data_IF_714335449378
#
_entry.id   IF_714335449378
#
_cell.length_a   1.000
_cell.length_b   1.000
_cell.length_c   1.000
_cell.angle_alpha   90.00
_cell.angle_beta   90.00
_cell.angle_gamma   90.00
#
_symmetry.space_group_name_H-M   'P 1'
#
loop_
_entity.id
_entity.type
_entity.pdbx_description
1 polymer ?
#
# COMPACT_ATOMS: atom_id res chain seq x y z
N UNK A 1 24.73 20.49 11.00
CA UNK A 1 24.53 19.28 10.28
C UNK A 1 22.62 19.32 10.14
N UNK A 2 22.08 19.94 11.00
CA UNK A 2 20.45 19.78 10.51
C UNK A 2 20.30 20.23 8.92
N UNK A 3 21.08 21.19 8.17
CA UNK A 3 20.35 21.57 7.00
C UNK A 3 20.72 20.81 5.65
N UNK A 4 21.95 19.57 5.79
CA UNK A 4 22.11 18.94 5.16
C UNK A 4 21.11 17.47 5.00
N UNK A 5 20.32 17.16 6.54
CA UNK A 5 19.57 16.08 6.37
C UNK A 5 18.42 16.80 5.56
N UNK A 6 18.23 18.18 5.81
CA UNK A 6 16.53 18.72 5.13
C UNK A 6 17.19 19.16 3.32
N UNK A 7 18.43 18.69 2.90
CA UNK A 7 17.99 18.54 1.38
C UNK A 7 17.96 17.29 1.11
N UNK A 8 18.76 16.50 1.33
CA UNK A 8 18.03 14.48 1.64
C UNK A 8 16.78 14.68 1.62
N UNK A 9 15.95 15.04 1.97
CA UNK A 9 14.15 15.00 2.07
C UNK A 9 13.86 15.62 0.99
N UNK A 10 14.56 16.58 -0.27
CA UNK A 10 13.91 17.09 -1.14
C UNK A 10 14.43 15.83 -2.47
N UNK A 11 14.78 14.83 -2.26
CA UNK A 11 15.46 13.79 -3.55
C UNK A 11 14.10 13.23 -3.26
N UNK A 12 13.56 12.79 -4.44
CA UNK A 12 13.08 12.32 -5.25
C UNK A 12 12.41 10.34 -4.76
N UNK A 13 10.99 10.61 -5.53
CA UNK A 13 10.12 8.93 -4.98
C UNK A 13 9.98 8.36 -4.18
N UNK A 14 11.33 7.45 -3.30
CA UNK A 14 11.20 6.69 -2.11
C UNK A 14 10.41 7.80 -0.91
N UNK A 15 10.73 9.23 -0.75
CA UNK A 15 10.31 9.89 0.19
C UNK A 15 8.51 9.83 0.06
N UNK A 16 7.92 9.50 -1.12
CA UNK A 16 6.32 9.25 -1.44
C UNK A 16 6.10 8.15 -1.37
N UNK A 17 7.16 6.92 -1.79
CA UNK A 17 6.80 5.71 -1.49
C UNK A 17 7.05 5.21 -0.13
N UNK A 18 7.95 5.78 0.99
CA UNK A 18 8.18 5.68 2.51
C UNK A 18 6.68 6.64 3.22
N UNK A 19 6.18 7.74 2.48
CA UNK A 19 5.08 8.46 3.07
C UNK A 19 3.91 7.63 2.78
N UNK A 20 3.64 6.79 1.69
CA UNK A 20 2.36 5.41 1.84
C UNK A 20 2.50 4.01 2.54
N UNK A 21 3.67 3.97 2.44
CA UNK A 21 3.92 2.85 3.01
C UNK A 21 3.88 2.57 4.88
N UNK A 22 4.46 3.94 4.99
CA UNK A 22 4.44 4.68 6.78
C UNK A 22 2.86 4.94 7.19
N UNK A 23 2.01 5.35 5.76
CA UNK A 23 0.63 5.34 6.14
C UNK A 23 -0.20 4.68 6.20
N UNK A 24 0.47 3.22 5.33
CA UNK A 24 -0.27 1.99 5.63
C UNK A 24 -0.26 1.57 6.37
N UNK A 25 1.26 1.11 7.01
CA UNK A 25 1.53 0.67 8.43
C UNK A 25 1.07 1.51 10.12
N UNK A 26 1.50 2.91 9.68
CA UNK A 26 1.02 3.75 11.47
C UNK A 26 -0.26 4.15 11.12
N UNK A 27 -1.25 4.27 10.05
CA UNK A 27 -2.39 5.23 10.32
C UNK A 27 -1.83 6.30 10.25
N UNK A 28 -2.94 7.05 10.27
CA UNK A 28 -3.14 8.89 10.91
C UNK A 28 -4.05 9.66 10.49
N UNK A 29 -3.78 10.83 11.03
CA UNK A 29 -5.18 11.25 9.85
C UNK A 29 -5.20 12.09 8.79
N UNK A 30 -5.74 10.97 7.60
CA UNK A 30 -6.03 10.59 6.42
C UNK A 30 -7.26 10.78 5.86
N UNK A 31 -7.12 11.90 4.52
CA UNK A 31 -8.29 11.90 4.35
C UNK A 31 -9.26 10.53 3.62
N UNK A 32 -10.29 11.04 3.71
CA UNK A 32 -11.67 9.13 3.42
C UNK A 32 -10.97 8.06 2.41
N UNK A 33 -10.38 9.38 1.20
CA UNK A 33 -9.80 8.73 0.34
C UNK A 33 -8.95 7.92 0.53
N UNK A 34 -7.58 8.34 0.86
CA UNK A 34 -6.76 7.25 1.99
C UNK A 34 -6.95 6.37 2.49
N UNK A 35 -8.05 6.68 3.45
CA UNK A 35 -8.43 5.78 4.62
C UNK A 35 -9.00 4.57 3.30
N UNK A 36 -9.72 4.79 2.71
CA UNK A 36 -10.42 3.84 1.59
C UNK A 36 -9.56 3.09 0.57
N UNK A 37 -8.00 3.76 0.37
CA UNK A 37 -7.45 3.19 -0.44
C UNK A 37 -6.64 2.12 0.95
N UNK A 38 -6.28 2.29 1.55
CA UNK A 38 -5.45 1.30 2.68
C UNK A 38 -5.81 0.12 2.85
N UNK A 39 -7.70 0.69 3.08
CA UNK A 39 -8.66 -0.93 3.61
C UNK A 39 -8.06 -1.34 2.48
N UNK A 40 -8.73 -1.31 1.19
CA UNK A 40 -8.24 -1.97 0.28
C UNK A 40 -6.91 -2.53 0.01
N UNK A 41 -6.13 -1.73 0.00
CA UNK A 41 -4.43 -2.16 0.06
C UNK A 41 -4.37 -3.66 1.20
N UNK A 42 -5.16 -3.21 2.34
CA UNK A 42 -4.89 -4.06 3.34
C UNK A 42 -5.41 -5.86 3.12
N UNK A 43 -6.90 -5.63 2.65
CA UNK A 43 -7.12 -6.86 2.41
C UNK A 43 -6.60 -7.54 1.34
N UNK A 44 -6.30 -6.66 0.33
CA UNK A 44 -5.25 -7.43 -0.97
C UNK A 44 -4.18 -8.34 -0.08
N UNK A 45 -3.45 -7.71 1.03
CA UNK A 45 -2.21 -8.50 0.93
C UNK A 45 -3.36 -9.32 2.39
N UNK A 46 -4.09 -9.27 3.34
CA UNK A 46 -4.59 -10.06 3.95
C UNK A 46 -5.79 -10.86 3.63
N UNK A 47 -5.78 -11.26 2.40
CA UNK A 47 -6.58 -11.82 1.92
C UNK A 47 -7.43 -13.40 2.45
N UNK A 48 -7.79 -13.72 2.73
CA UNK A 48 -8.56 -14.83 3.85
C UNK A 48 -7.94 -16.24 2.67
N UNK A 49 -8.70 -16.11 1.50
CA UNK A 49 -8.30 -17.18 0.42
C UNK A 49 -6.97 -17.44 0.05
N UNK A 50 -6.49 -16.42 0.15
CA UNK A 50 -4.81 -16.51 -0.38
C UNK A 50 -4.05 -17.29 1.09
N UNK A 51 -4.38 -17.12 1.89
CA UNK A 51 -3.58 -17.59 3.32
C UNK A 51 -4.07 -18.95 3.26
N UNK A 52 -5.45 -18.62 3.24
CA UNK A 52 -5.98 -20.28 3.30
C UNK A 52 -5.40 -21.41 2.21
N UNK A 53 -5.48 -21.04 1.15
CA UNK A 53 -5.06 -21.83 -0.08
C UNK A 53 -3.48 -22.52 0.28
N UNK A 54 -2.55 -21.58 0.35
CA UNK A 54 -1.10 -21.39 1.25
C UNK A 54 -1.16 -22.39 2.30
N UNK A 55 -1.60 -22.38 3.56
CA UNK A 55 -1.69 -23.27 4.63
C UNK A 55 -2.51 -24.57 4.89
N UNK A 56 -3.26 -24.69 3.51
CA UNK A 56 -3.49 -25.91 3.35
C UNK A 56 -3.32 -27.11 2.37
N UNK A 57 -2.06 -26.34 1.60
CA UNK A 57 -1.45 -26.72 0.66
C UNK A 57 -2.26 -26.87 -0.63
N UNK A 58 -2.49 -25.75 -1.00
CA UNK A 58 -3.68 -26.04 -2.23
C UNK A 58 -2.80 -25.92 -3.75
N UNK A 59 -2.92 -26.78 -4.22
CA UNK A 59 -2.10 -27.01 -5.77
C UNK A 59 -1.88 -25.36 -6.36
N UNK A 60 -0.20 -25.69 -6.57
CA UNK A 60 0.37 -24.22 -7.28
C UNK A 60 -0.81 -23.13 -8.15
N UNK A 61 -1.29 -24.02 -8.89
CA UNK A 61 -2.25 -22.90 -10.17
C UNK A 61 -3.15 -22.63 -8.97
N UNK A 62 -4.22 -22.89 -8.09
CA UNK A 62 -4.92 -22.36 -6.65
C UNK A 62 -4.36 -21.08 -6.32
N UNK A 63 -2.95 -21.64 -5.84
CA UNK A 63 -2.21 -20.60 -4.94
C UNK A 63 -1.64 -19.27 -5.83
N UNK A 64 -1.47 -20.01 -7.29
CA UNK A 64 -0.56 -18.35 -7.90
C UNK A 64 -2.40 -17.59 -8.40
N UNK A 65 -3.26 -18.55 -8.37
CA UNK A 65 -4.38 -17.45 -8.81
C UNK A 65 -4.94 -16.49 -7.92
N UNK A 66 -4.85 -17.06 -6.30
CA UNK A 66 -5.30 -16.40 -5.64
C UNK A 66 -4.04 -15.38 -5.08
N UNK A 67 -2.78 -15.46 -5.46
CA UNK A 67 -1.69 -14.99 -5.17
C UNK A 67 -1.97 -13.49 -6.43
N UNK A 68 -1.88 -13.64 -7.39
CA UNK A 68 -2.65 -13.07 -8.27
C UNK A 68 -3.66 -11.95 -8.02
N UNK A 69 -4.73 -12.73 -7.78
CA UNK A 69 -5.77 -12.09 -7.29
C UNK A 69 -5.41 -11.03 -6.39
N UNK A 70 -4.94 -11.32 -5.39
CA UNK A 70 -4.59 -10.65 -4.12
C UNK A 70 -3.53 -9.53 -4.34
N UNK A 71 -3.00 -9.71 -5.67
CA UNK A 71 -1.73 -8.73 -5.21
C UNK A 71 -2.32 -7.75 -6.00
N UNK A 72 -3.34 -8.01 -7.03
CA UNK A 72 -3.81 -6.85 -7.82
C UNK A 72 -5.00 -6.18 -6.77
N UNK A 73 -5.88 -6.44 -6.49
CA UNK A 73 -6.54 -5.60 -5.28
C UNK A 73 -5.72 -5.20 -4.44
N UNK A 74 -4.28 -5.43 -3.98
CA UNK A 74 -3.83 -4.89 -2.87
C UNK A 74 -2.71 -3.30 -3.83
N UNK A 75 -2.22 -3.64 -5.27
CA UNK A 75 -2.12 -2.23 -5.60
C UNK A 75 -3.20 -1.87 -6.60
N UNK A 76 -4.32 -1.78 -6.56
CA UNK A 76 -5.94 -1.17 -6.37
C UNK A 76 -5.31 -0.03 -5.48
N UNK A 77 -5.64 -0.61 -4.57
CA UNK A 77 -5.56 0.27 -2.80
C UNK A 77 -4.35 1.30 -2.75
N UNK A 78 -2.99 0.64 -3.03
CA UNK A 78 -2.00 1.51 -3.35
C UNK A 78 -2.19 2.73 -4.21
N UNK A 79 -2.66 2.33 -5.20
CA UNK A 79 -2.70 3.67 -6.33
C UNK A 79 -3.69 4.63 -5.93
N UNK A 80 -4.81 4.62 -5.25
CA UNK A 80 -5.72 4.92 -4.26
C UNK A 80 -5.01 6.09 -3.65
N UNK A 81 -4.35 5.58 -2.61
CA UNK A 81 -4.15 6.35 -1.44
C UNK A 81 -2.73 6.85 -2.29
N UNK A 82 -1.93 6.76 -3.11
CA UNK A 82 -0.87 7.62 -4.25
C UNK A 82 -2.03 8.92 -4.57
N UNK A 83 -2.90 8.51 -5.50
CA UNK A 83 -3.65 9.71 -6.39
C UNK A 83 -3.69 10.80 -5.34
N UNK A 84 -4.72 9.93 -4.13
CA UNK A 84 -5.61 11.05 -2.64
C UNK A 84 -4.46 12.07 -2.26
N UNK A 85 -3.23 11.24 -1.96
CA UNK A 85 -1.84 11.84 -1.22
C UNK A 85 -1.21 12.99 -2.19
N UNK A 86 -1.60 12.43 -3.34
CA UNK A 86 -1.20 13.75 -5.23
C UNK A 86 -1.71 14.56 -4.57
N UNK A 87 -2.63 14.41 -4.43
CA UNK A 87 -4.19 15.69 -4.45
C UNK A 87 -4.26 16.34 -3.37
N UNK A 88 -4.17 16.06 -2.11
CA UNK A 88 -4.27 16.60 -0.66
C UNK A 88 -2.51 17.78 -0.87
N UNK A 89 -1.61 17.09 -1.76
CA UNK A 89 -0.32 18.07 -1.56
C UNK A 89 -0.65 19.22 -2.54
N UNK A 90 -1.52 19.50 -3.28
CA UNK A 90 -1.56 20.16 -4.63
C UNK A 90 -2.79 21.69 -3.77
N UNK A 91 -2.55 21.54 -2.41
CA UNK A 91 -3.73 22.69 -1.94
C UNK A 91 -2.54 23.07 -0.68
#
# INVERSE_FOLDING_TARGET
MKAAINNLTKWCAYSHMFKVLSTLVKGGDISDQTKTGRSIALLGIFCPFFWFALFTGASKGELAFHATHSSVVFFIGLGVMFVSLKSKKGQ
#
